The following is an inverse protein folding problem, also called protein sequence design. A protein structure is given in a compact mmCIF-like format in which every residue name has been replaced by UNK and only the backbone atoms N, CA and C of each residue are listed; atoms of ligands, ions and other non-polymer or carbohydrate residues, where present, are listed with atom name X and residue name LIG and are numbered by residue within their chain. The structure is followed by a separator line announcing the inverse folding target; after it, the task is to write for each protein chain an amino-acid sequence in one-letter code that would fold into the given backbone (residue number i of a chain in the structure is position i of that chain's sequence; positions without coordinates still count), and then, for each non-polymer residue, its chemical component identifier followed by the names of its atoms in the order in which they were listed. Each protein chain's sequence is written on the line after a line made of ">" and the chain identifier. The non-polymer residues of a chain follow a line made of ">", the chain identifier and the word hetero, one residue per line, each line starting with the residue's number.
data_IF_582795467282
#
_entry.id   IF_582795467282
#
_cell.length_a   1.000
_cell.length_b   1.000
_cell.length_c   1.000
_cell.angle_alpha   90.00
_cell.angle_beta   90.00
_cell.angle_gamma   90.00
#
_symmetry.space_group_name_H-M   'P 1'
#
loop_
_entity.id
_entity.type
_entity.pdbx_description
1 polymer ?
#
# COMPACT_ATOMS: atom_id res chain seq x y z
N UNK A 1 -9.23 -13.52 -12.15
CA UNK A 1 -8.59 -12.20 -10.82
C UNK A 1 -10.14 -11.10 -10.56
N UNK A 2 -10.64 -11.18 -9.36
CA UNK A 2 -11.08 -9.96 -9.69
C UNK A 2 -10.63 -8.19 -9.53
N UNK A 3 -11.06 -8.18 -10.45
CA UNK A 3 -10.13 -6.25 -10.25
C UNK A 3 -10.53 -5.61 -8.67
N UNK A 4 -9.88 -5.06 -7.77
CA UNK A 4 -9.99 -4.71 -6.24
C UNK A 4 -11.22 -3.55 -6.46
N UNK A 5 -11.47 -3.37 -5.81
CA UNK A 5 -12.34 -2.23 -5.89
C UNK A 5 -11.64 -1.05 -5.49
N UNK A 6 -11.91 0.24 -6.01
CA UNK A 6 -10.69 1.34 -5.99
C UNK A 6 -11.48 2.43 -5.35
N UNK A 7 -11.23 3.31 -4.86
CA UNK A 7 -11.99 4.43 -4.33
C UNK A 7 -10.95 5.96 -4.89
N UNK A 8 -10.94 6.74 -5.25
CA UNK A 8 -9.92 8.15 -5.53
C UNK A 8 -10.37 9.23 -4.61
N UNK A 9 -10.10 9.38 -3.69
CA UNK A 9 -10.03 10.85 -2.81
C UNK A 9 -9.30 12.02 -3.69
N UNK A 10 -10.32 12.85 -4.14
CA UNK A 10 -10.31 13.93 -4.58
C UNK A 10 -9.37 14.78 -4.03
N UNK A 11 -9.66 15.17 -2.68
CA UNK A 11 -9.49 15.89 -1.95
C UNK A 11 -7.66 15.37 -1.19
N UNK A 12 -7.83 14.25 -1.12
CA UNK A 12 -6.26 13.70 -0.66
C UNK A 12 -5.27 13.36 -2.40
N UNK A 13 -5.87 13.11 -2.82
CA UNK A 13 -5.35 13.12 -4.41
C UNK A 13 -4.53 11.83 -3.80
N UNK A 14 -5.31 10.86 -3.64
CA UNK A 14 -4.99 9.32 -3.14
C UNK A 14 -6.01 8.39 -3.85
N UNK A 15 -5.74 7.26 -4.02
CA UNK A 15 -6.34 6.02 -4.56
C UNK A 15 -6.14 5.21 -3.49
N UNK A 16 -7.49 4.31 -2.62
CA UNK A 16 -7.60 3.61 -1.68
C UNK A 16 -8.19 2.13 -2.67
N UNK A 17 -7.43 1.12 -2.61
CA UNK A 17 -7.65 -0.11 -3.08
C UNK A 17 -7.76 -1.09 -2.42
N UNK A 18 -9.05 -1.87 -2.13
CA UNK A 18 -9.54 -2.62 -1.82
C UNK A 18 -9.25 -4.25 -2.15
N UNK A 19 -8.29 -5.25 -1.73
CA UNK A 19 -8.38 -6.43 -2.32
C UNK A 19 -8.96 -7.33 -1.19
N UNK A 20 -9.48 -7.82 -2.03
CA UNK A 20 -10.46 -9.39 -1.32
C UNK A 20 -9.43 -10.05 -1.53
N UNK A 21 -9.59 -10.84 -0.43
CA UNK A 21 -9.02 -12.15 -0.08
C UNK A 21 -9.63 -13.30 0.40
N UNK A 22 -9.80 -14.47 -0.63
CA UNK A 22 -9.97 -15.78 0.64
C UNK A 22 -10.14 -16.29 1.94
N UNK A 23 -8.43 -16.20 2.14
CA UNK A 23 -7.14 -16.65 2.75
C UNK A 23 -6.34 -15.37 2.84
N UNK A 24 -6.07 -15.18 4.38
CA UNK A 24 -4.89 -13.95 4.71
C UNK A 24 -3.91 -13.95 3.94
N UNK A 25 -3.53 -15.14 4.07
CA UNK A 25 -2.10 -15.16 3.48
C UNK A 25 -1.64 -15.30 2.06
N UNK A 26 -2.40 -14.20 1.34
CA UNK A 26 -2.41 -14.17 -0.08
C UNK A 26 -1.61 -12.97 -0.27
N UNK A 27 -0.60 -13.29 -1.30
CA UNK A 27 0.16 -11.68 -2.08
C UNK A 27 -0.65 -11.17 -3.18
N UNK A 28 -0.86 -9.90 -3.08
CA UNK A 28 -1.28 -8.94 -3.89
C UNK A 28 -0.66 -9.55 -5.38
N UNK A 29 -0.73 -9.64 -6.89
CA UNK A 29 -0.74 -10.41 -7.30
C UNK A 29 0.24 -9.40 -7.64
N UNK A 30 1.55 -9.48 -8.73
CA UNK A 30 3.01 -8.74 -8.68
C UNK A 30 1.95 -7.68 -9.71
N UNK A 31 1.43 -8.24 -10.95
CA UNK A 31 1.37 -7.38 -11.75
C UNK A 31 0.17 -6.04 -11.45
N UNK A 32 -0.38 -6.61 -10.51
CA UNK A 32 -1.31 -5.70 -9.49
C UNK A 32 -0.30 -4.49 -9.11
N UNK A 33 0.58 -5.01 -7.99
CA UNK A 33 1.25 -4.05 -7.45
C UNK A 33 2.03 -3.38 -8.53
N UNK A 34 2.48 -3.54 -9.42
CA UNK A 34 3.68 -2.94 -10.60
C UNK A 34 2.22 -1.90 -11.37
N UNK A 35 1.32 -2.46 -11.72
CA UNK A 35 0.12 -1.28 -12.60
C UNK A 35 0.05 -0.05 -11.57
N UNK A 36 -0.09 -0.16 -9.96
CA UNK A 36 -0.01 0.44 -8.77
C UNK A 36 1.08 1.58 -8.54
N UNK A 37 1.95 0.75 -8.36
CA UNK A 37 3.53 1.53 -8.68
C UNK A 37 4.00 2.61 -9.42
N UNK A 38 3.27 1.99 -10.81
CA UNK A 38 3.28 2.67 -11.78
C UNK A 38 2.81 4.33 -11.76
N UNK A 39 1.87 4.04 -11.20
CA UNK A 39 0.64 5.31 -11.04
C UNK A 39 1.11 6.24 -10.26
N UNK A 40 1.71 5.51 -9.20
CA UNK A 40 2.16 6.68 -8.03
C UNK A 40 3.84 7.00 -8.50
N UNK A 41 3.63 6.62 -9.51
CA UNK A 41 5.80 7.23 -10.50
C UNK A 41 5.30 7.84 -11.42
N UNK A 42 4.07 7.91 -12.08
CA UNK A 42 3.38 8.53 -13.05
C UNK A 42 3.05 9.81 -12.21
N UNK A 43 2.65 9.80 -10.79
CA UNK A 43 1.71 10.82 -10.45
C UNK A 43 0.30 10.96 -11.23
N UNK A 44 -0.35 10.12 -11.88
CA UNK A 44 -1.66 10.23 -12.64
C UNK A 44 -2.02 8.73 -12.53
N UNK A 45 -3.56 8.80 -12.74
CA UNK A 45 -3.96 7.93 -13.00
C UNK A 45 -4.41 7.78 -14.11
N UNK A 46 -5.13 6.51 -15.07
CA UNK A 46 -5.73 6.23 -16.26
C UNK A 46 -6.49 7.63 -17.18
N UNK A 47 -7.44 8.33 -16.11
CA UNK A 47 -8.11 9.15 -16.27
C UNK A 47 -7.28 10.35 -16.54
N UNK A 48 -6.23 10.39 -16.09
CA UNK A 48 -5.42 11.60 -15.74
C UNK A 48 -5.50 12.82 -14.42
N UNK A 49 -6.07 11.76 -13.84
CA UNK A 49 -6.68 13.14 -12.43
C UNK A 49 -4.74 12.24 -11.61
N UNK A 50 -4.50 13.44 -10.88
CA UNK A 50 -3.62 13.88 -10.22
C UNK A 50 -3.05 12.50 -8.61
N UNK A 51 -2.50 11.36 -8.59
CA UNK A 51 -2.47 10.96 -7.46
C UNK A 51 -1.33 10.77 -6.83
N UNK A 52 -1.04 10.79 -5.38
CA UNK A 52 -0.04 11.77 -4.65
C UNK A 52 0.71 9.90 -4.15
N UNK A 53 -0.40 9.30 -3.68
CA UNK A 53 -0.09 8.31 -3.06
C UNK A 53 -1.23 6.83 -3.82
N UNK A 54 -1.28 6.09 -3.28
CA UNK A 54 -1.69 4.64 -3.38
C UNK A 54 -1.45 3.85 -2.16
N UNK A 55 -3.08 3.37 -1.53
CA UNK A 55 -3.18 2.41 -0.08
C UNK A 55 -3.88 1.31 -0.84
N UNK A 56 -3.08 0.23 -0.17
CA UNK A 56 -3.69 -0.91 0.00
C UNK A 56 -4.44 -1.05 1.42
N UNK A 57 -5.65 -1.30 1.84
CA UNK A 57 -7.09 -1.35 2.55
C UNK A 57 -7.16 -2.60 2.57
N UNK A 58 -6.68 -3.07 3.52
CA UNK A 58 -7.05 -4.61 4.05
C UNK A 58 -8.28 -5.02 4.73
N UNK A 59 -9.22 -5.95 4.92
CA UNK A 59 -10.00 -6.15 5.99
C UNK A 59 -9.87 -6.67 7.46
N UNK A 60 -8.41 -7.36 7.26
CA UNK A 60 -7.49 -7.90 8.38
C UNK A 60 -6.26 -7.46 8.55
N UNK A 61 -5.58 -7.35 9.44
CA UNK A 61 -4.35 -7.26 9.50
C UNK A 61 -2.99 -8.62 9.17
N UNK A 62 -3.74 -9.78 9.47
CA UNK A 62 -2.61 -10.73 9.04
C UNK A 62 -2.62 -10.03 7.75
N UNK A 63 -3.28 -9.79 6.83
CA UNK A 63 -3.32 -9.83 4.93
C UNK A 63 -2.25 -8.81 5.02
N UNK A 64 -2.50 -6.95 5.57
CA UNK A 64 -1.70 -6.38 5.17
C UNK A 64 -0.46 -6.78 6.32
N UNK A 65 -0.44 -7.09 6.93
CA UNK A 65 0.97 -7.42 7.56
C UNK A 65 1.77 -8.29 6.70
N UNK A 66 1.56 -9.52 5.96
CA UNK A 66 1.69 -10.15 4.81
C UNK A 66 1.96 -9.87 3.58
N UNK A 67 1.65 -8.10 3.17
CA UNK A 67 1.78 -7.75 2.42
C UNK A 67 2.45 -6.36 2.43
N UNK A 68 2.71 -6.15 3.68
CA UNK A 68 3.39 -4.74 3.80
C UNK A 68 4.60 -4.23 2.99
N UNK A 69 5.63 -5.52 3.09
CA UNK A 69 7.11 -4.78 2.84
C UNK A 69 6.86 -5.11 1.06
N UNK A 70 6.17 -6.10 0.42
CA UNK A 70 5.36 -5.91 -0.76
C UNK A 70 5.65 -4.90 -1.72
N UNK A 71 4.39 -4.07 -1.09
CA UNK A 71 3.55 -2.65 -1.55
C UNK A 71 4.84 -1.82 -0.69
N UNK A 72 5.48 -1.83 0.07
CA UNK A 72 6.25 -0.72 0.53
C UNK A 72 7.78 -0.76 -0.32
N UNK A 73 8.07 -1.46 -0.75
CA UNK A 73 8.99 -1.88 -2.03
C UNK A 73 8.58 -1.16 -3.18
N UNK A 74 7.88 -1.03 -3.51
CA UNK A 74 6.54 -0.45 -4.53
C UNK A 74 5.93 0.83 -4.46
N UNK A 75 6.40 1.56 -3.30
CA UNK A 75 6.08 2.60 -2.75
C UNK A 75 4.64 2.99 -2.50
N UNK A 76 4.05 1.97 -2.21
CA UNK A 76 2.74 1.61 -1.78
C UNK A 76 2.48 1.61 -0.48
N UNK A 77 1.57 2.19 -0.07
CA UNK A 77 0.73 2.12 1.30
C UNK A 77 0.09 0.75 1.64
N UNK A 78 0.53 0.69 2.83
CA UNK A 78 -0.54 -0.73 3.41
C UNK A 78 -1.14 -0.13 4.30
N UNK A 79 -2.45 -0.72 4.72
CA UNK A 79 -3.27 -0.23 5.91
C UNK A 79 -4.43 -1.10 6.26
N UNK A 80 -4.66 -1.42 7.19
CA UNK A 80 -6.02 -2.18 7.78
C UNK A 80 -7.26 -1.16 7.75
N UNK A 81 -8.70 -1.90 7.80
CA UNK A 81 -9.82 -1.33 8.33
C UNK A 81 -10.39 -2.30 8.47
N UNK A 82 -10.81 -2.35 10.02
CA UNK A 82 -11.44 -3.53 10.72
C UNK A 82 -12.62 -3.24 11.08
N UNK A 83 -13.34 -1.75 10.64
CA UNK A 83 -14.52 -1.38 10.77
C UNK A 83 -14.32 -0.36 11.90
N UNK A 84 -13.22 -0.60 13.11
CA UNK A 84 -12.68 0.72 13.59
C UNK A 84 -12.25 2.08 13.58
N UNK A 85 -11.96 1.94 12.28
CA UNK A 85 -11.04 3.11 11.31
C UNK A 85 -10.09 2.18 10.48
N UNK A 86 -9.41 3.40 9.72
CA UNK A 86 -8.28 3.20 8.57
C UNK A 86 -7.24 3.27 9.41
N UNK A 87 -6.17 2.26 9.86
CA UNK A 87 -4.95 2.99 10.38
C UNK A 87 -3.76 2.01 9.85
N UNK A 88 -2.70 2.55 9.32
CA UNK A 88 -1.69 1.91 8.80
C UNK A 88 -1.00 0.36 9.31
N UNK A 89 -0.92 -0.71 8.34
CA UNK A 89 -0.30 -1.53 8.73
C UNK A 89 0.86 -1.93 8.97
N UNK A 90 1.01 -2.25 10.58
CA UNK A 90 2.25 -2.32 11.10
C UNK A 90 2.82 -1.45 12.02
N UNK A 91 3.46 -1.28 12.87
CA UNK A 91 3.42 -0.08 14.04
C UNK A 91 4.69 0.51 13.84
N UNK A 92 5.48 0.20 12.65
CA UNK A 92 7.05 0.39 12.36
C UNK A 92 7.46 1.55 11.32
N UNK A 93 6.94 2.68 11.74
CA UNK A 93 8.13 3.69 11.18
C UNK A 93 9.22 2.97 11.32
N UNK A 94 10.08 2.68 9.89
CA UNK A 94 11.42 2.14 9.90
C UNK A 94 12.16 2.46 11.50
N UNK A 95 12.21 2.09 12.32
CA UNK A 95 13.33 2.18 13.70
C UNK A 95 14.05 2.76 12.83
N UNK A 96 14.93 3.21 11.77
CA UNK A 96 15.82 3.42 11.17
C UNK A 96 15.44 4.43 10.43
N UNK A 97 16.43 5.22 11.81
CA UNK A 97 16.14 7.03 11.63
C UNK A 97 17.42 7.46 11.42
N UNK A 98 18.42 6.79 11.95
CA UNK A 98 19.80 7.05 12.07
C UNK A 98 20.78 6.25 10.92
N UNK A 99 21.93 7.12 10.33
CA UNK A 99 22.46 6.22 9.65
C UNK A 99 23.49 5.27 9.84
N UNK A 100 23.92 4.97 11.01
CA UNK A 100 24.47 4.11 11.95
C UNK A 100 24.18 2.93 12.11
N UNK A 101 22.76 2.43 12.12
CA UNK A 101 21.78 1.12 11.98
C UNK A 101 22.66 0.07 10.69
N UNK A 102 23.06 0.81 9.69
CA UNK A 102 23.42 0.17 8.65
C UNK A 102 25.28 -0.08 8.63
N UNK A 103 25.82 -0.53 10.04
CA UNK A 103 26.97 -0.62 10.14
C UNK A 103 28.20 -0.07 9.40
N UNK A 104 27.63 1.14 8.82
CA UNK A 104 28.39 1.85 7.71
C UNK A 104 28.88 3.14 8.93
N UNK A 105 30.19 2.36 9.87
CA UNK A 105 31.17 2.66 10.73
C UNK A 105 32.31 3.19 9.29
N UNK A 106 33.21 4.11 9.81
CA UNK A 106 33.97 4.44 9.00
C UNK A 106 35.54 4.30 8.63
#
# INVERSE_FOLDING_TARGET
>A
MSIPRNDYDATEERIRVYPTFDTPRTLVPKDEIKAWSNVVQTGKDEQGRPVKAVRFVFENEESALYNQQALSFARLETYVDDGAGERPAGNDEPQFSVREDFGIDK
#
